data_IF_686381526893
#
_entry.id   IF_686381526893
#
_cell.length_a   1.000
_cell.length_b   1.000
_cell.length_c   1.000
_cell.angle_alpha   90.00
_cell.angle_beta   90.00
_cell.angle_gamma   90.00
#
_symmetry.space_group_name_H-M   'P 1'
#
loop_
_entity.id
_entity.type
_entity.pdbx_description
1 polymer ?
#
# COMPACT_ATOMS: atom_id res chain seq x y z
N UNK A 1 25.28 -33.48 31.04
CA UNK A 1 24.62 -31.91 31.31
C UNK A 1 25.27 -31.40 29.87
N UNK A 2 24.37 -31.18 29.16
CA UNK A 2 23.24 -30.91 28.75
C UNK A 2 22.61 -29.80 28.22
N UNK A 3 23.37 -29.01 27.06
CA UNK A 3 23.02 -27.92 26.85
C UNK A 3 22.81 -28.28 25.44
N UNK A 4 21.69 -28.72 25.06
CA UNK A 4 21.88 -28.41 22.95
C UNK A 4 21.06 -27.29 22.41
N UNK A 5 22.36 -26.34 22.32
CA UNK A 5 21.99 -25.07 21.20
C UNK A 5 21.10 -25.45 20.11
N UNK A 6 19.87 -25.54 20.31
CA UNK A 6 19.06 -25.31 18.90
C UNK A 6 19.64 -24.02 18.51
N UNK A 7 19.98 -24.83 17.25
CA UNK A 7 20.32 -23.44 16.27
C UNK A 7 18.89 -23.58 15.40
N UNK A 8 18.55 -22.66 15.73
CA UNK A 8 17.26 -21.36 15.08
C UNK A 8 17.85 -20.62 14.57
N UNK A 9 17.74 -21.02 12.93
CA UNK A 9 18.48 -19.85 12.15
C UNK A 9 18.37 -18.75 12.59
N UNK A 10 19.49 -17.80 12.06
CA UNK A 10 19.53 -16.51 11.98
C UNK A 10 18.42 -16.35 10.69
N UNK A 11 17.24 -15.86 10.99
CA UNK A 11 16.55 -14.94 10.70
C UNK A 11 17.37 -13.45 11.09
N UNK A 12 17.87 -13.21 9.53
CA UNK A 12 18.25 -11.65 9.66
C UNK A 12 17.11 -10.92 10.08
N UNK A 13 16.94 -10.62 11.40
CA UNK A 13 16.53 -8.89 12.14
C UNK A 13 17.05 -8.02 11.27
N UNK A 14 17.07 -8.04 10.00
CA UNK A 14 17.89 -6.42 9.46
C UNK A 14 16.21 -6.29 9.48
N UNK A 15 16.46 -4.63 10.63
CA UNK A 15 15.18 -3.54 10.42
C UNK A 15 15.00 -2.98 9.63
N UNK A 16 16.27 -2.50 8.69
CA UNK A 16 16.41 -2.16 7.52
C UNK A 16 17.70 -2.29 6.72
N UNK A 17 17.72 -3.10 5.31
CA UNK A 17 18.57 -2.65 4.84
C UNK A 17 19.03 -1.48 3.88
N UNK A 18 19.99 -1.12 4.46
CA UNK A 18 20.73 0.15 4.11
C UNK A 18 20.50 0.39 1.91
N UNK A 19 20.21 -1.06 1.38
CA UNK A 19 20.48 -0.88 0.23
C UNK A 19 18.76 -0.32 -0.74
N UNK A 20 17.88 -0.82 0.25
CA UNK A 20 16.45 -1.02 -0.02
C UNK A 20 15.84 -0.25 1.29
N UNK A 21 15.46 0.76 0.91
CA UNK A 21 14.30 1.52 1.68
C UNK A 21 12.81 1.58 1.27
N UNK A 22 11.89 1.04 1.38
CA UNK A 22 10.47 1.38 0.93
C UNK A 22 10.31 2.67 0.57
N UNK A 23 9.99 3.39 -0.82
CA UNK A 23 9.53 4.77 -1.21
C UNK A 23 8.17 5.10 -0.38
N UNK A 24 8.06 4.84 0.78
CA UNK A 24 6.59 4.66 1.32
C UNK A 24 7.08 5.86 2.36
N UNK A 25 8.08 6.12 2.08
CA UNK A 25 9.16 7.35 3.60
C UNK A 25 8.44 8.59 3.34
N UNK A 26 8.89 9.83 4.05
CA UNK A 26 9.30 10.87 3.42
C UNK A 26 10.07 11.59 2.98
N UNK A 27 10.00 11.91 1.54
CA UNK A 27 10.69 12.64 0.60
C UNK A 27 10.64 14.02 1.09
N UNK A 28 12.15 14.09 1.65
CA UNK A 28 12.28 15.18 2.33
C UNK A 28 12.00 16.61 0.90
N UNK A 29 11.33 17.73 0.87
CA UNK A 29 11.14 18.62 -0.27
C UNK A 29 12.25 18.76 -0.91
N UNK A 30 13.36 19.05 -0.45
CA UNK A 30 13.88 19.53 -1.57
C UNK A 30 15.49 19.04 -1.89
N UNK A 31 15.84 17.47 -1.77
CA UNK A 31 16.71 16.71 -2.22
C UNK A 31 16.30 15.77 -3.15
N UNK A 32 17.37 16.17 -4.36
CA UNK A 32 17.40 15.11 -5.33
C UNK A 32 18.18 14.08 -5.48
N UNK A 33 17.99 13.29 -4.91
CA UNK A 33 18.91 11.72 -5.09
C UNK A 33 20.59 12.33 -4.70
N UNK A 34 20.46 12.73 -3.26
CA UNK A 34 22.17 12.29 -2.96
C UNK A 34 22.21 11.69 -1.42
N UNK A 35 22.90 11.09 -1.21
CA UNK A 35 23.64 10.43 -0.35
C UNK A 35 22.73 10.62 1.28
N UNK A 36 21.86 10.38 1.84
CA UNK A 36 21.38 10.18 3.05
C UNK A 36 21.91 9.32 3.88
N UNK A 37 22.82 9.85 4.64
CA UNK A 37 23.94 8.74 5.68
C UNK A 37 22.73 9.05 6.95
N UNK A 38 22.07 7.73 7.15
CA UNK A 38 21.30 7.07 8.39
C UNK A 38 22.44 6.33 9.33
N UNK A 39 22.02 6.53 10.65
CA UNK A 39 23.13 6.01 11.54
C UNK A 39 21.61 4.52 11.92
N UNK A 40 22.43 3.43 12.04
CA UNK A 40 21.75 2.37 12.45
C UNK A 40 22.30 1.46 13.91
N UNK A 41 21.16 2.01 14.82
CA UNK A 41 21.63 1.20 16.45
C UNK A 41 21.14 0.14 16.47
N UNK A 42 22.04 -1.23 16.57
CA UNK A 42 21.35 -2.27 17.20
C UNK A 42 21.31 -2.85 18.06
N UNK A 43 20.18 -2.70 18.48
CA UNK A 43 19.70 -3.37 20.27
C UNK A 43 20.43 -4.92 20.77
N UNK A 44 21.29 -5.20 21.76
CA UNK A 44 22.08 -6.42 22.02
C UNK A 44 21.44 -6.82 22.84
N UNK A 45 20.46 -6.61 24.11
CA UNK A 45 19.51 -6.92 24.77
C UNK A 45 18.24 -7.68 24.32
N UNK A 46 17.99 -9.46 24.92
CA UNK A 46 16.91 -9.92 24.14
C UNK A 46 15.20 -8.74 24.68
N UNK A 47 15.44 -8.31 25.79
CA UNK A 47 14.82 -7.03 26.07
C UNK A 47 14.22 -6.31 25.27
N UNK A 48 15.31 -5.30 25.03
CA UNK A 48 15.27 -4.35 23.94
C UNK A 48 15.07 -4.44 22.61
N UNK A 49 15.46 -5.83 22.36
CA UNK A 49 14.79 -6.45 21.27
C UNK A 49 13.52 -6.16 21.02
N UNK A 50 12.95 -7.23 21.79
CA UNK A 50 11.29 -6.86 22.02
C UNK A 50 10.93 -5.75 22.29
N UNK A 51 11.60 -4.94 22.86
CA UNK A 51 10.91 -3.40 23.08
C UNK A 51 10.40 -2.71 21.65
N UNK A 52 11.67 -2.51 21.52
CA UNK A 52 11.78 -2.00 19.79
C UNK A 52 11.27 -2.69 19.03
N UNK A 53 11.12 -4.27 18.79
CA UNK A 53 9.96 -4.76 17.77
C UNK A 53 8.64 -4.08 18.08
N UNK A 54 8.13 -3.94 19.35
CA UNK A 54 7.00 -4.08 20.20
C UNK A 54 6.82 -2.47 19.86
N UNK A 55 7.39 -1.62 19.74
CA UNK A 55 7.18 -0.08 20.30
C UNK A 55 7.23 1.08 18.78
N UNK A 56 8.91 0.45 18.53
CA UNK A 56 9.39 1.36 17.30
C UNK A 56 9.21 0.70 16.01
N UNK A 57 8.38 -0.74 15.88
CA UNK A 57 8.20 -1.07 14.94
C UNK A 57 7.77 0.00 13.44
N UNK A 58 8.01 -0.16 12.51
CA UNK A 58 7.71 1.13 10.91
C UNK A 58 5.92 0.57 10.90
N UNK A 59 5.57 -0.98 11.12
CA UNK A 59 3.93 -1.36 10.83
C UNK A 59 3.23 -0.03 11.79
N UNK A 60 3.61 -0.14 13.01
CA UNK A 60 3.32 0.69 14.45
C UNK A 60 3.36 2.07 13.61
N UNK A 61 4.04 2.81 13.31
CA UNK A 61 4.38 4.01 13.32
C UNK A 61 4.01 5.10 11.96
N UNK A 62 2.84 3.78 11.05
CA UNK A 62 2.60 4.59 9.86
C UNK A 62 1.40 5.90 10.70
N UNK A 63 0.56 6.05 11.63
CA UNK A 63 -0.01 6.71 11.90
C UNK A 63 0.70 7.77 12.97
N UNK A 64 0.58 8.90 13.08
CA UNK A 64 0.97 9.98 13.84
C UNK A 64 0.08 10.19 14.68
N UNK A 65 0.40 10.17 16.06
CA UNK A 65 -0.44 10.69 17.43
C UNK A 65 -0.84 12.02 17.44
N UNK A 66 0.43 12.37 17.35
CA UNK A 66 0.28 14.46 17.40
C UNK A 66 -0.69 14.63 15.95
N UNK A 67 -0.93 14.68 15.05
CA UNK A 67 -2.02 15.23 13.98
C UNK A 67 -2.87 14.10 13.28
N UNK A 68 -2.97 13.38 14.39
CA UNK A 68 -3.98 12.44 13.77
C UNK A 68 -4.26 11.75 12.64
N UNK A 69 -3.16 11.67 11.61
CA UNK A 69 -3.40 11.38 10.02
C UNK A 69 -1.59 10.45 9.85
N UNK A 70 -2.28 10.12 8.62
CA UNK A 70 -0.87 9.08 8.10
C UNK A 70 0.44 9.60 7.94
N UNK A 71 1.73 9.16 8.43
CA UNK A 71 3.13 9.62 8.18
C UNK A 71 3.61 9.34 6.80
N UNK A 72 2.77 7.69 6.70
CA UNK A 72 3.42 7.12 5.54
C UNK A 72 2.22 7.13 4.55
N UNK A 73 2.94 7.16 3.25
CA UNK A 73 1.75 7.16 1.93
C UNK A 73 2.51 6.78 0.66
N UNK A 74 1.59 6.99 -0.31
CA UNK A 74 2.46 6.67 -1.53
C UNK A 74 2.36 7.81 -2.15
N UNK A 75 3.96 7.73 -2.82
CA UNK A 75 4.66 9.33 -3.79
C UNK A 75 5.15 8.89 -4.93
N UNK A 76 5.62 10.25 -5.65
CA UNK A 76 6.44 9.85 -6.51
C UNK A 76 5.50 9.08 -7.67
N UNK A 77 6.42 7.56 -8.31
CA UNK A 77 6.30 7.38 -9.50
C UNK A 77 4.83 6.55 -9.56
N UNK A 78 4.85 6.05 -8.49
CA UNK A 78 3.52 5.14 -7.73
C UNK A 78 2.44 5.83 -7.31
N UNK A 79 2.07 7.04 -7.15
CA UNK A 79 1.38 8.08 -7.20
C UNK A 79 0.66 8.41 -8.42
N UNK A 80 1.68 8.99 -9.37
CA UNK A 80 1.73 9.14 -10.71
C UNK A 80 0.65 7.83 -11.76
N UNK A 81 1.09 6.83 -11.23
CA UNK A 81 1.14 5.27 -11.76
C UNK A 81 0.01 4.92 -11.55
N UNK A 82 -0.32 5.23 -9.86
CA UNK A 82 -2.10 4.87 -9.54
C UNK A 82 -2.94 6.15 -10.51
N UNK A 83 -2.87 7.35 -10.56
CA UNK A 83 -3.73 7.93 -10.93
C UNK A 83 -3.57 7.73 -12.44
N UNK A 84 -3.12 7.18 -13.01
CA UNK A 84 -3.29 7.42 -14.49
C UNK A 84 -3.95 5.94 -14.97
N UNK A 85 -3.89 5.00 -13.92
CA UNK A 85 -4.34 3.14 -13.94
C UNK A 85 -6.10 3.39 -13.98
N UNK A 86 -6.18 4.71 -12.87
CA UNK A 86 -7.32 4.74 -12.51
C UNK A 86 -8.31 6.19 -12.95
N UNK A 87 -7.68 6.48 -14.17
CA UNK A 87 -8.37 7.67 -14.87
C UNK A 87 -9.14 7.32 -16.10
N UNK A 88 -10.19 7.07 -15.92
CA UNK A 88 -11.28 6.77 -17.18
C UNK A 88 -11.51 5.23 -16.58
N UNK A 89 -11.59 4.62 -18.13
CA UNK A 89 -12.04 2.75 -17.74
C UNK A 89 -10.58 2.77 -18.94
N UNK A 90 -9.67 2.18 -18.54
CA UNK A 90 -8.45 2.01 -19.46
C UNK A 90 -8.72 0.79 -19.60
N UNK A 91 -8.85 0.08 -20.26
CA UNK A 91 -9.08 -1.50 -21.13
C UNK A 91 -7.53 -2.08 -21.00
N UNK A 92 -6.93 -3.17 -20.01
CA UNK A 92 -5.69 -4.21 -19.99
C UNK A 92 -6.21 -4.95 -20.52
N UNK A 93 -4.91 -5.53 -21.81
CA UNK A 93 -5.22 -6.84 -22.48
C UNK A 93 -4.75 -7.87 -21.23
N UNK A 94 -5.04 -8.95 -21.71
CA UNK A 94 -5.51 -9.82 -20.41
C UNK A 94 -4.28 -10.51 -19.81
N UNK A 95 -3.46 -10.99 -20.75
CA UNK A 95 -1.82 -11.23 -20.34
C UNK A 95 -1.70 -9.99 -19.42
N UNK A 96 -1.38 -9.20 -19.79
CA UNK A 96 -0.59 -8.03 -19.02
C UNK A 96 -1.37 -7.87 -17.56
N UNK A 97 -2.48 -7.89 -17.40
CA UNK A 97 -3.55 -7.64 -16.48
C UNK A 97 -3.08 -9.20 -15.21
N UNK A 98 -3.03 -10.37 -16.06
CA UNK A 98 -2.54 -11.51 -15.05
C UNK A 98 -0.73 -11.68 -14.92
N UNK A 99 -0.43 -10.97 -15.85
CA UNK A 99 1.17 -10.73 -15.40
C UNK A 99 1.57 -9.51 -14.28
N UNK A 100 0.88 -7.89 -14.24
CA UNK A 100 0.56 -7.45 -13.01
C UNK A 100 0.37 -8.20 -11.44
N UNK A 101 -0.97 -8.82 -11.57
CA UNK A 101 -1.77 -9.74 -10.69
C UNK A 101 -0.61 -10.83 -10.24
N UNK A 102 0.00 -11.31 -10.81
CA UNK A 102 1.17 -12.43 -10.57
C UNK A 102 2.61 -11.86 -9.87
N UNK A 103 2.82 -11.12 -10.45
CA UNK A 103 4.26 -10.04 -9.88
C UNK A 103 3.40 -9.22 -8.18
N UNK A 104 2.29 -9.38 -8.26
CA UNK A 104 1.56 -8.66 -6.70
C UNK A 104 1.59 -9.59 -5.89
N UNK A 105 1.90 -11.24 -6.41
CA UNK A 105 2.17 -12.40 -5.17
C UNK A 105 0.76 -13.23 -5.15
N UNK A 106 1.29 -14.55 -4.72
CA UNK A 106 0.31 -15.26 -4.52
C UNK A 106 -1.02 -14.90 -4.16
N UNK A 107 -1.07 -14.38 -2.72
CA UNK A 107 -2.16 -13.86 -2.01
C UNK A 107 -3.26 -13.15 -2.78
N UNK A 108 -2.65 -12.72 -3.65
CA UNK A 108 -3.43 -11.72 -4.81
C UNK A 108 -4.31 -12.76 -5.98
N UNK A 109 -3.53 -13.15 -6.16
CA UNK A 109 -4.04 -14.28 -7.07
C UNK A 109 -5.36 -15.35 -6.56
N UNK A 110 -5.42 -15.47 -5.47
CA UNK A 110 -6.23 -16.46 -4.59
C UNK A 110 -7.50 -15.54 -4.49
N UNK A 111 -6.79 -14.23 -4.36
CA UNK A 111 -8.66 -13.29 -4.44
C UNK A 111 -9.58 -13.02 -5.97
N UNK A 112 -8.18 -13.00 -6.62
CA UNK A 112 -8.68 -12.50 -8.15
C UNK A 112 -10.10 -13.41 -8.83
N UNK A 113 -10.78 -14.82 -7.85
CA UNK A 113 -11.69 -14.89 -8.51
C UNK A 113 -13.22 -14.30 -7.44
N UNK A 114 -12.62 -14.31 -6.62
CA UNK A 114 -13.91 -13.13 -5.79
C UNK A 114 -13.96 -11.86 -6.17
N UNK A 115 -13.05 -11.11 -6.60
CA UNK A 115 -12.93 -10.08 -7.15
C UNK A 115 -13.67 -9.89 -8.60
N UNK A 116 -13.23 -10.78 -9.26
CA UNK A 116 -13.53 -11.04 -10.88
C UNK A 116 -16.09 -10.83 -10.49
N UNK A 117 -16.26 -11.44 -9.57
CA UNK A 117 -17.53 -11.96 -9.09
C UNK A 117 -17.95 -10.72 -8.92
N UNK A 118 -17.53 -9.64 -7.67
CA UNK A 118 -17.43 -8.32 -7.29
C UNK A 118 -17.59 -7.44 -8.42
N UNK A 119 -16.78 -7.64 -8.98
CA UNK A 119 -16.21 -6.56 -10.28
C UNK A 119 -17.71 -6.65 -11.50
N UNK A 120 -18.07 -7.87 -12.02
CA UNK A 120 -19.11 -8.05 -12.44
C UNK A 120 -20.66 -7.42 -12.46
N UNK A 121 -20.44 -7.18 -11.23
CA UNK A 121 -21.83 -6.59 -11.07
C UNK A 121 -22.16 -5.30 -11.44
N UNK A 122 -20.61 -4.64 -11.05
CA UNK A 122 -20.43 -2.82 -11.61
C UNK A 122 -19.86 -2.78 -13.21
N UNK A 123 -19.27 -3.48 -13.49
CA UNK A 123 -18.19 -3.39 -14.93
C UNK A 123 -19.05 -4.50 -15.96
N UNK A 124 -19.91 -5.75 -15.79
CA UNK A 124 -20.34 -6.23 -16.67
C UNK A 124 -19.12 -7.11 -17.12
N UNK A 125 -19.10 -6.80 -18.46
CA UNK A 125 -17.67 -7.75 -19.51
C UNK A 125 -16.32 -7.02 -19.33
N UNK A 126 -16.81 -5.58 -18.87
CA UNK A 126 -15.77 -5.35 -18.74
C UNK A 126 -14.58 -5.16 -17.60
N UNK A 127 -14.18 -6.57 -17.33
CA UNK A 127 -13.61 -7.02 -16.09
C UNK A 127 -12.24 -6.79 -16.16
N UNK A 128 -11.66 -6.40 -17.46
CA UNK A 128 -9.94 -6.04 -17.55
C UNK A 128 -9.85 -4.72 -17.73
N UNK A 129 -10.04 -3.80 -16.65
CA UNK A 129 -9.78 -2.75 -16.44
C UNK A 129 -8.45 -1.93 -15.13
N UNK A 130 -8.12 -0.86 -15.54
CA UNK A 130 -6.78 -0.51 -14.69
C UNK A 130 -8.30 0.04 -12.92
N UNK A 131 -9.29 0.38 -12.82
CA UNK A 131 -9.70 0.24 -12.06
C UNK A 131 -9.90 -1.30 -11.52
N UNK A 132 -10.11 -2.32 -11.92
CA UNK A 132 -10.29 -3.39 -11.57
C UNK A 132 -8.74 -3.77 -10.87
N UNK A 133 -7.63 -3.47 -12.04
CA UNK A 133 -6.38 -3.83 -11.21
C UNK A 133 -5.93 -3.61 -9.70
N UNK A 134 -6.61 -1.80 -9.94
CA UNK A 134 -6.07 -1.62 -8.58
C UNK A 134 -6.92 -2.02 -7.09
N UNK A 135 -8.26 -2.62 -7.64
CA UNK A 135 -9.28 -3.31 -6.76
C UNK A 135 -8.71 -4.59 -6.29
N UNK A 136 -7.88 -5.16 -6.69
CA UNK A 136 -7.41 -6.43 -5.92
C UNK A 136 -6.39 -5.85 -5.04
N UNK A 137 -5.74 -4.72 -4.56
CA UNK A 137 -5.14 -4.58 -3.56
C UNK A 137 -5.69 -4.35 -2.28
N UNK A 138 -7.28 -3.93 -2.35
CA UNK A 138 -8.28 -3.65 -1.20
C UNK A 138 -8.62 -4.89 -0.76
N UNK A 139 -8.79 -4.98 0.80
CA UNK A 139 -9.87 -5.89 1.56
C UNK A 139 -11.23 -5.70 0.70
N UNK A 140 -11.73 -7.04 1.16
CA UNK A 140 -13.31 -7.33 -0.29
C UNK A 140 -14.25 -6.46 0.92
N UNK A 141 -13.76 -6.08 2.01
CA UNK A 141 -15.34 -5.55 2.83
C UNK A 141 -14.78 -4.13 2.78
N UNK A 142 -13.95 -3.74 2.26
CA UNK A 142 -13.62 -1.92 2.03
C UNK A 142 -14.80 -1.07 1.59
N UNK A 143 -15.11 -0.23 2.49
CA UNK A 143 -15.94 0.45 1.78
C UNK A 143 -15.37 1.83 2.20
N UNK A 144 -15.40 3.23 1.23
CA UNK A 144 -14.88 4.42 1.35
C UNK A 144 -15.41 5.28 0.21
N UNK A 145 -15.95 6.55 0.25
CA UNK A 145 -16.27 7.53 -0.19
C UNK A 145 -15.50 9.07 0.27
N UNK A 146 -15.11 9.71 -0.30
CA UNK A 146 -14.45 10.92 -0.51
C UNK A 146 -14.61 11.88 -1.76
N UNK A 147 -14.93 13.03 -1.50
CA UNK A 147 -14.54 13.84 -2.20
C UNK A 147 -13.68 13.94 -3.18
N UNK A 148 -13.51 14.22 -4.29
CA UNK A 148 -11.61 14.38 -5.17
C UNK A 148 -12.21 15.26 -6.37
N UNK A 149 -11.40 16.68 -6.41
CA UNK A 149 -11.51 17.34 -7.69
C UNK A 149 -10.70 17.22 -8.46
N UNK A 150 -9.46 16.02 -8.76
CA UNK A 150 -8.81 15.59 -9.77
C UNK A 150 -9.24 15.22 -11.28
N UNK A 151 -10.44 14.95 -11.29
CA UNK A 151 -11.40 15.16 -12.74
C UNK A 151 -13.03 15.33 -12.58
N UNK A 152 -13.14 16.10 -13.45
CA UNK A 152 -14.20 17.44 -13.28
C UNK A 152 -15.36 16.29 -13.86
N UNK A 153 -15.55 14.91 -14.64
CA UNK A 153 -16.32 14.22 -15.15
C UNK A 153 -16.58 13.43 -13.77
N UNK A 154 -15.64 13.34 -13.29
CA UNK A 154 -16.09 12.20 -11.56
C UNK A 154 -15.17 12.32 -10.45
N UNK A 155 -16.29 13.93 -9.58
CA UNK A 155 -15.80 14.46 -8.88
C UNK A 155 -15.68 13.75 -7.28
N UNK A 156 -16.46 12.51 -7.32
CA UNK A 156 -16.34 11.42 -6.28
C UNK A 156 -15.72 10.36 -6.35
N UNK A 157 -14.65 9.54 -5.64
CA UNK A 157 -14.39 8.79 -5.15
C UNK A 157 -14.41 7.58 -4.43
N UNK A 158 -15.64 6.21 -4.98
CA UNK A 158 -16.51 5.60 -4.65
C UNK A 158 -15.63 4.55 -4.80
N UNK A 159 -15.81 3.58 -3.32
CA UNK A 159 -15.18 2.41 -3.48
C UNK A 159 -16.31 1.24 -2.64
N UNK A 160 -16.61 0.42 -3.08
CA UNK A 160 -17.53 -0.72 -2.31
C UNK A 160 -17.14 -1.78 -2.23
N UNK A 161 -17.48 -2.73 -1.37
CA UNK A 161 -16.82 -3.91 -1.27
C UNK A 161 -15.25 -4.76 -2.08
N UNK A 162 -14.19 -3.64 -1.51
CA UNK A 162 -12.96 -3.45 -2.16
C UNK A 162 -12.97 -2.93 -4.02
N UNK A 163 -14.04 -3.00 -4.22
CA UNK A 163 -14.32 -2.20 -5.83
C UNK A 163 -14.18 -0.58 -5.97
N UNK A 164 -12.92 -0.22 -6.80
CA UNK A 164 -13.40 1.23 -6.94
C UNK A 164 -15.01 0.95 -8.45
N UNK A 165 -15.38 2.05 -7.86
CA UNK A 165 -16.44 2.08 -9.07
C UNK A 165 -16.35 3.02 -9.95
N UNK A 166 -16.26 4.30 -9.04
CA UNK A 166 -16.20 5.69 -9.38
C UNK A 166 -14.58 6.56 -9.12
N UNK A 167 -14.21 7.54 -10.32
CA UNK A 167 -13.41 8.15 -9.37
C UNK A 167 -11.78 8.00 -9.82
N UNK A 168 -10.87 9.22 -10.14
CA UNK A 168 -9.49 8.55 -9.97
C UNK A 168 -8.79 9.15 -8.63
N UNK A 169 -8.10 8.31 -8.63
CA UNK A 169 -7.21 8.05 -7.41
C UNK A 169 -5.99 9.17 -7.59
N UNK A 170 -6.07 9.91 -6.46
CA UNK A 170 -5.28 11.25 -6.54
C UNK A 170 -4.69 11.42 -4.76
N UNK A 171 -3.47 11.95 -4.61
CA UNK A 171 -2.58 12.25 -3.38
C UNK A 171 -3.41 12.36 -2.04
N UNK A 172 -4.89 12.87 -2.38
CA UNK A 172 -5.92 13.40 -0.99
C UNK A 172 -6.34 11.49 -0.80
N UNK A 173 -6.28 10.50 -1.49
CA UNK A 173 -6.76 9.25 -1.06
C UNK A 173 -6.24 8.38 -0.88
N UNK A 174 -4.64 8.44 -1.47
CA UNK A 174 -3.82 7.12 -0.97
C UNK A 174 -2.62 8.00 -0.13
N UNK A 175 -2.49 9.01 0.11
CA UNK A 175 -1.56 10.08 0.75
C UNK A 175 -1.91 10.16 1.99
N UNK A 176 -1.15 10.86 2.40
CA UNK A 176 -1.12 11.58 3.72
C UNK A 176 -2.16 12.28 4.71
N UNK A 177 -2.96 12.02 3.75
CA UNK A 177 -4.25 13.23 4.08
C UNK A 177 -4.88 12.74 5.40
N UNK A 178 -5.88 13.45 5.79
CA UNK A 178 -6.75 12.73 6.86
C UNK A 178 -7.92 12.06 6.20
N UNK A 179 -8.45 10.40 6.61
CA UNK A 179 -9.16 10.22 6.09
C UNK A 179 -8.52 9.64 4.94
N UNK A 180 -7.38 9.11 4.11
CA UNK A 180 -7.12 8.48 3.12
C UNK A 180 -6.95 6.59 3.28
N UNK A 181 -7.46 6.39 2.22
CA UNK A 181 -7.36 4.87 2.10
C UNK A 181 -6.51 4.12 3.36
N UNK A 182 -5.41 4.63 3.56
CA UNK A 182 -3.96 4.18 4.12
C UNK A 182 -4.12 4.44 5.61
N UNK A 183 -5.42 5.68 6.05
CA UNK A 183 -5.71 5.88 7.68
C UNK A 183 -6.84 4.89 7.81
N UNK A 184 -7.66 4.15 6.80
CA UNK A 184 -8.88 3.48 6.66
C UNK A 184 -8.44 2.30 7.41
N UNK A 185 -7.70 1.66 6.15
CA UNK A 185 -7.20 0.14 6.67
C UNK A 185 -6.00 0.19 7.56
N UNK A 186 -5.62 1.07 8.45
CA UNK A 186 -4.55 0.85 9.84
C UNK A 186 -5.70 0.93 10.73
N UNK A 187 -6.78 1.15 10.60
CA UNK A 187 -7.54 1.20 11.49
C UNK A 187 -8.09 -0.28 11.63
#
# INVERSE_FOLDING_TARGET
MGLRYSLVPPEKVLLVSPSRINDFGRKCPNEIGISDEMQIHVPQDYGTVTEVQALMGVNKMIVSSQANRPIMGIIQDALLGVYLLTQGNIQIPRHQFMDCVFSAGEVYVNKMASLFQRAKVHYGSDLFNGRVLFSILLPEDFKFRKQNNACKEEPKVIIENGILITGSIDKQIVGRSHGSIVHRLYK
#
